data_IF_602225541388
#
_entry.id   IF_602225541388
#
_cell.length_a   1.000
_cell.length_b   1.000
_cell.length_c   1.000
_cell.angle_alpha   90.00
_cell.angle_beta   90.00
_cell.angle_gamma   90.00
#
_symmetry.space_group_name_H-M   'P 1'
#
loop_
_entity.id
_entity.type
_entity.pdbx_description
1 polymer ?
#
# COMPACT_ATOMS: atom_id res chain seq x y z
N UNK A 1 10.75 -5.08 21.16
CA UNK A 1 11.74 -3.34 20.92
C UNK A 1 13.05 -4.25 20.76
N UNK A 2 13.39 -4.59 19.57
CA UNK A 2 14.44 -5.23 19.48
C UNK A 2 15.63 -4.21 19.65
N UNK A 3 16.79 -4.59 20.33
CA UNK A 3 17.94 -3.53 21.29
C UNK A 3 18.74 -2.86 19.64
N UNK A 4 19.01 -3.81 18.94
CA UNK A 4 19.76 -4.14 17.57
C UNK A 4 19.11 -3.08 16.16
N UNK A 5 17.97 -2.56 16.10
CA UNK A 5 17.38 -2.58 15.10
C UNK A 5 16.12 -1.61 15.49
N UNK A 6 16.94 -0.20 15.06
CA UNK A 6 15.66 0.61 14.95
C UNK A 6 14.25 0.64 14.13
N UNK A 7 13.20 1.45 15.01
CA UNK A 7 12.31 1.25 14.23
C UNK A 7 12.35 2.77 13.12
N UNK A 8 11.62 2.87 12.13
CA UNK A 8 11.24 3.64 10.97
C UNK A 8 9.90 4.27 11.60
N UNK A 9 9.19 5.26 12.24
CA UNK A 9 8.08 6.56 12.69
C UNK A 9 6.80 6.09 10.99
N UNK A 10 7.87 6.95 10.41
CA UNK A 10 7.23 7.29 9.17
C UNK A 10 6.21 6.01 8.87
N UNK A 11 7.58 4.82 8.66
CA UNK A 11 6.70 3.43 7.91
C UNK A 11 5.86 3.31 9.44
N UNK A 12 5.71 2.96 10.47
CA UNK A 12 4.64 2.69 11.21
C UNK A 12 3.27 3.62 11.12
N UNK A 13 3.27 4.65 10.51
CA UNK A 13 2.25 5.83 10.34
C UNK A 13 1.66 5.09 8.76
N UNK A 14 2.67 4.97 7.63
CA UNK A 14 2.11 4.63 6.67
C UNK A 14 1.41 3.17 6.61
N UNK A 15 1.68 2.02 7.75
CA UNK A 15 0.99 0.85 7.91
C UNK A 15 -0.55 1.39 8.41
N UNK A 16 -0.65 2.14 9.31
CA UNK A 16 -1.90 3.02 9.99
C UNK A 16 -2.72 3.33 8.90
N UNK A 17 -2.20 4.33 7.93
CA UNK A 17 -2.92 5.28 6.46
C UNK A 17 -3.36 3.94 6.06
N UNK A 18 -2.43 2.69 5.24
CA UNK A 18 -2.86 1.94 4.49
C UNK A 18 -3.91 0.98 5.11
N UNK A 19 -4.06 0.33 6.30
CA UNK A 19 -5.15 -0.43 7.12
C UNK A 19 -6.29 0.77 7.49
N UNK A 20 -6.30 1.91 7.13
CA UNK A 20 -7.53 2.78 6.73
C UNK A 20 -7.89 2.66 5.60
N UNK A 21 -7.26 2.86 4.61
CA UNK A 21 -7.47 2.76 3.49
C UNK A 21 -7.98 1.94 2.78
N UNK A 22 -7.97 0.74 3.52
CA UNK A 22 -7.98 -1.01 2.92
C UNK A 22 -9.86 -1.08 3.49
N UNK A 23 -9.65 -0.87 5.15
CA UNK A 23 -10.72 -0.61 5.55
C UNK A 23 -11.94 0.25 5.30
N UNK A 24 -11.91 1.71 4.57
CA UNK A 24 -12.66 2.51 4.11
C UNK A 24 -12.82 2.19 2.43
N UNK A 25 -12.13 1.35 1.72
CA UNK A 25 -12.06 0.97 0.56
C UNK A 25 -12.52 -0.22 0.19
N UNK A 26 -11.88 -0.79 0.72
CA UNK A 26 -12.11 -2.36 0.15
C UNK A 26 -11.11 -2.71 -0.91
N UNK A 27 -10.24 -1.71 -0.65
CA UNK A 27 -9.16 -1.65 -2.01
C UNK A 27 -7.75 -2.43 -1.02
N UNK A 28 -6.86 -3.16 -1.87
CA UNK A 28 -5.24 -3.53 -1.22
C UNK A 28 -4.64 -2.52 -1.62
N UNK A 29 -3.58 -1.99 -0.59
CA UNK A 29 -2.36 -1.38 -1.19
C UNK A 29 -0.90 -1.89 -1.90
N UNK A 30 -0.51 -1.68 -2.46
CA UNK A 30 0.60 -2.02 -3.07
C UNK A 30 1.84 -1.67 -2.47
N UNK A 31 2.64 -2.86 -3.53
CA UNK A 31 4.32 -1.87 -2.04
C UNK A 31 4.54 -0.73 -2.70
N UNK A 32 5.47 0.01 -1.62
CA UNK A 32 5.69 1.48 -1.52
C UNK A 32 4.10 2.34 -1.15
N UNK A 33 3.25 1.72 -1.26
CA UNK A 33 1.62 2.75 -1.22
C UNK A 33 1.88 3.81 0.13
N UNK A 34 1.73 4.86 -0.19
CA UNK A 34 1.32 6.09 0.79
C UNK A 34 0.31 6.32 0.18
N UNK A 35 -0.30 7.30 1.54
CA UNK A 35 -1.43 7.77 1.50
C UNK A 35 -1.80 9.10 0.04
N UNK A 36 -3.16 8.93 -0.53
CA UNK A 36 -3.10 9.28 -2.13
C UNK A 36 -2.75 8.46 -2.74
N UNK A 37 -2.37 8.14 -2.75
CA UNK A 37 -1.98 6.65 -3.78
C UNK A 37 -2.79 5.44 -4.11
N UNK A 38 -3.20 5.55 -5.42
CA UNK A 38 -3.95 4.69 -5.69
C UNK A 38 -4.25 3.05 -5.27
N UNK A 39 -4.82 2.44 -5.02
CA UNK A 39 -5.33 0.76 -4.34
C UNK A 39 -5.17 0.04 -5.41
N UNK A 40 -5.84 -1.00 -5.28
CA UNK A 40 -5.54 -1.97 -6.03
C UNK A 40 -6.78 -2.86 -5.37
N UNK A 41 -7.47 -3.47 -6.43
CA UNK A 41 -8.60 -4.54 -6.13
C UNK A 41 -7.82 -6.00 -6.08
N UNK A 42 -8.14 -6.86 -5.42
CA UNK A 42 -7.48 -7.96 -4.63
C UNK A 42 -8.45 -9.29 -5.79
N UNK A 43 -8.01 -8.86 -7.08
CA UNK A 43 -9.14 -9.60 -7.95
C UNK A 43 -8.05 -10.06 -8.78
N UNK A 44 -8.03 -10.91 -9.69
CA UNK A 44 -6.65 -11.07 -10.88
C UNK A 44 -6.92 -9.52 -12.33
N UNK A 45 -8.36 -9.48 -12.65
CA UNK A 45 -8.65 -8.33 -13.22
C UNK A 45 -7.89 -6.68 -12.62
N UNK A 46 -8.06 -7.22 -11.52
CA UNK A 46 -8.00 -6.01 -10.69
C UNK A 46 -6.76 -5.30 -10.78
N UNK A 47 -5.44 -6.51 -10.18
CA UNK A 47 -4.06 -6.43 -10.35
C UNK A 47 -3.26 -6.16 -12.04
N UNK A 48 -4.20 -6.82 -13.41
CA UNK A 48 -4.14 -6.51 -14.24
C UNK A 48 -4.22 -5.14 -14.81
N UNK A 49 -5.11 -4.64 -14.34
CA UNK A 49 -5.81 -3.10 -14.35
C UNK A 49 -4.70 -2.51 -13.82
N UNK A 50 -4.44 -2.10 -12.21
CA UNK A 50 -3.81 -1.88 -11.95
C UNK A 50 -1.80 -1.10 -12.42
N UNK A 51 -1.34 -2.90 -12.52
CA UNK A 51 -0.51 -3.29 -13.76
C UNK A 51 -0.10 -2.31 -14.84
N UNK A 52 -1.27 -2.48 -15.76
CA UNK A 52 -1.05 -1.72 -17.02
C UNK A 52 -1.14 -0.23 -17.10
N UNK A 53 -1.78 0.39 -15.81
CA UNK A 53 -1.92 1.88 -15.40
C UNK A 53 -0.48 2.38 -14.96
N UNK A 54 0.42 1.36 -14.26
CA UNK A 54 0.93 1.78 -13.61
C UNK A 54 2.44 1.52 -14.25
N UNK A 55 2.26 0.47 -15.20
CA UNK A 55 3.62 -0.30 -16.04
C UNK A 55 5.20 0.59 -16.01
N UNK A 56 5.55 2.21 -16.14
CA UNK A 56 6.18 3.11 -16.45
C UNK A 56 7.14 2.95 -15.03
N UNK A 57 5.87 3.15 -13.75
CA UNK A 57 6.51 3.41 -12.10
C UNK A 57 6.72 2.32 -11.65
N UNK A 58 6.93 0.96 -11.78
CA UNK A 58 7.18 0.11 -11.80
C UNK A 58 9.00 0.00 -11.71
#
# INVERSE_FOLDING_TARGET
NDLPLGRNIDDMIRMVDALQFNETHGEVCPAGWEKGAAGMKDTPDGVAAYLSKHANEL
#
